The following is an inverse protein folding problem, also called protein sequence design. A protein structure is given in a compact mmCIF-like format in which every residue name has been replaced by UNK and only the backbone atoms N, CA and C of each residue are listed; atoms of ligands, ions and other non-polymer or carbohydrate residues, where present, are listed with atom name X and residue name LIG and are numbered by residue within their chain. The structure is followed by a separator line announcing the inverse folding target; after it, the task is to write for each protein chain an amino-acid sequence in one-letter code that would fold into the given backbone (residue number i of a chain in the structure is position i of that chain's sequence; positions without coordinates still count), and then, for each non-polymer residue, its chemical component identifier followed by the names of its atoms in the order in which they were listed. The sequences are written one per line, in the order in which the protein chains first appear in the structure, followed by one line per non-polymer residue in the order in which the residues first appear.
data_IF_720978169912
#
_entry.id   IF_720978169912
#
_cell.length_a   1.000
_cell.length_b   1.000
_cell.length_c   1.000
_cell.angle_alpha   90.00
_cell.angle_beta   90.00
_cell.angle_gamma   90.00
#
_symmetry.space_group_name_H-M   'P 1'
#
loop_
_entity.id
_entity.type
_entity.pdbx_description
1 polymer ?
#
# COMPACT_ATOMS: atom_id res chain seq x y z
N UNK A 1 -20.23 -8.19 -0.82
CA UNK A 1 -19.08 -7.48 -0.66
C UNK A 1 -18.91 -7.43 -1.96
N UNK A 2 -19.75 -6.70 -3.21
CA UNK A 2 -20.00 -7.36 -4.37
C UNK A 2 -18.63 -6.21 -5.05
N UNK A 3 -17.98 -7.07 -5.49
CA UNK A 3 -16.80 -6.77 -6.50
C UNK A 3 -17.18 -5.48 -7.97
N UNK A 4 -17.17 -4.44 -7.61
CA UNK A 4 -17.28 -3.72 -8.77
C UNK A 4 -16.63 -3.77 -9.87
N UNK A 5 -17.52 -3.71 -11.25
CA UNK A 5 -16.51 -4.34 -11.99
C UNK A 5 -15.60 -3.04 -12.61
N UNK A 6 -14.73 -2.67 -12.65
CA UNK A 6 -13.81 -1.80 -12.97
C UNK A 6 -13.18 -1.79 -14.21
N UNK A 7 -13.80 -0.98 -15.28
CA UNK A 7 -13.80 -0.83 -16.86
C UNK A 7 -12.34 -0.53 -17.05
N UNK A 8 -10.81 -0.76 -16.92
CA UNK A 8 -10.23 -0.10 -17.85
C UNK A 8 -9.96 -0.25 -18.75
N UNK A 9 -9.55 1.05 -19.46
CA UNK A 9 -9.14 1.05 -21.20
C UNK A 9 -7.69 -0.07 -21.27
N UNK A 10 -7.39 -0.95 -22.39
CA UNK A 10 -6.46 -1.39 -22.87
C UNK A 10 -5.27 -0.35 -22.87
N UNK A 11 -5.76 0.72 -23.59
CA UNK A 11 -4.79 1.84 -24.24
C UNK A 11 -4.31 2.21 -22.97
N UNK A 12 -4.75 2.50 -22.29
CA UNK A 12 -4.10 3.21 -21.05
C UNK A 12 -3.22 2.49 -19.85
N UNK A 13 -2.95 1.09 -19.76
CA UNK A 13 -2.69 0.30 -18.77
C UNK A 13 -1.72 -0.12 -20.13
N UNK A 14 -0.50 -0.49 -19.24
CA UNK A 14 0.48 -1.08 -19.68
C UNK A 14 0.63 -2.63 -19.17
N UNK A 15 0.36 -4.03 -20.25
CA UNK A 15 0.22 -5.44 -19.36
C UNK A 15 1.64 -6.03 -19.28
N UNK A 16 2.20 -6.23 -18.42
CA UNK A 16 3.33 -6.98 -18.32
C UNK A 16 3.07 -8.68 -18.58
N UNK A 17 4.57 -9.57 -18.76
CA UNK A 17 4.38 -10.54 -19.22
C UNK A 17 3.67 -11.30 -18.11
N UNK A 18 3.83 -11.32 -16.66
CA UNK A 18 3.14 -11.47 -15.07
C UNK A 18 2.49 -11.51 -14.93
N UNK A 19 1.48 -10.98 -16.37
CA UNK A 19 0.10 -10.43 -16.06
C UNK A 19 -0.24 -9.31 -14.82
N UNK A 20 0.55 -8.73 -14.94
CA UNK A 20 0.31 -7.22 -13.81
C UNK A 20 -0.19 -5.81 -15.20
N UNK A 21 -1.15 -5.44 -14.67
CA UNK A 21 -1.67 -4.10 -15.20
C UNK A 21 -0.86 -2.96 -14.53
N UNK A 22 -0.10 -2.24 -15.38
CA UNK A 22 -0.27 -0.77 -14.78
C UNK A 22 -0.18 0.13 -15.35
N UNK A 23 -1.19 1.21 -15.25
CA UNK A 23 -1.85 2.32 -15.88
C UNK A 23 -0.78 3.29 -16.79
N UNK A 24 -0.51 3.87 -17.38
CA UNK A 24 1.03 4.55 -17.96
C UNK A 24 0.58 5.93 -17.21
N UNK A 25 -0.18 6.55 -16.52
CA UNK A 25 -0.37 7.61 -15.43
C UNK A 25 0.21 7.24 -14.12
N UNK A 26 0.57 5.78 -13.63
CA UNK A 26 1.05 5.67 -12.81
C UNK A 26 2.69 5.95 -12.59
N UNK A 27 3.15 6.71 -11.72
CA UNK A 27 4.06 7.12 -11.29
C UNK A 27 4.97 5.70 -10.24
N UNK A 28 6.19 4.94 -10.62
CA UNK A 28 6.87 4.12 -10.52
C UNK A 28 8.57 4.79 -10.36
N UNK A 29 8.65 5.37 -9.04
CA UNK A 29 10.12 5.22 -9.08
C UNK A 29 10.82 4.47 -8.40
N UNK A 30 12.27 4.11 -9.03
CA UNK A 30 13.23 3.13 -8.96
C UNK A 30 12.77 1.67 -9.13
N UNK A 31 12.11 1.12 -10.25
CA UNK A 31 11.85 0.15 -10.93
C UNK A 31 12.47 -0.72 -10.62
N UNK A 32 13.61 -0.79 -10.78
CA UNK A 32 14.70 -1.91 -9.71
C UNK A 32 14.92 -2.03 -8.55
N UNK A 33 14.25 -1.61 -7.97
CA UNK A 33 13.77 -1.86 -6.00
C UNK A 33 12.37 -1.99 -6.31
N UNK A 34 11.33 -2.09 -7.09
CA UNK A 34 10.14 -1.92 -7.40
C UNK A 34 9.59 -3.62 -7.78
N UNK A 35 9.01 -4.80 -6.90
CA UNK A 35 8.84 -6.40 -7.33
C UNK A 35 7.50 -6.44 -7.26
N UNK A 36 6.49 -6.74 -8.64
CA UNK A 36 5.38 -7.24 -8.53
C UNK A 36 4.94 -8.60 -9.15
N UNK A 37 4.46 -9.62 -7.97
CA UNK A 37 4.51 -11.13 -7.92
C UNK A 37 3.34 -11.32 -8.82
N UNK A 38 3.28 -10.77 -9.56
CA UNK A 38 1.91 -11.32 -10.92
C UNK A 38 0.70 -10.48 -10.78
N UNK A 39 -0.71 -10.33 -11.56
CA UNK A 39 -1.77 -10.45 -11.43
C UNK A 39 -2.09 -9.20 -10.98
N UNK A 40 -1.03 -8.46 -10.69
CA UNK A 40 -1.21 -6.93 -9.64
C UNK A 40 -1.99 -5.75 -10.44
N UNK A 41 -2.84 -4.92 -10.38
CA UNK A 41 -3.27 -3.66 -10.76
C UNK A 41 -3.04 -2.56 -9.91
N UNK A 42 -2.41 -1.69 -10.74
CA UNK A 42 -2.08 -0.16 -10.33
C UNK A 42 -3.05 0.38 -11.34
N UNK A 43 -3.84 1.13 -10.70
CA UNK A 43 -4.51 1.82 -11.32
C UNK A 43 -3.92 3.73 -11.44
N UNK A 44 -4.58 4.46 -12.18
CA UNK A 44 -4.13 5.79 -12.69
C UNK A 44 -3.96 6.99 -11.65
N UNK A 45 -3.00 7.56 -11.62
CA UNK A 45 -2.30 8.18 -10.69
C UNK A 45 -1.58 7.64 -9.12
N UNK A 46 -1.46 6.64 -9.79
CA UNK A 46 -0.64 6.02 -7.81
C UNK A 46 0.58 6.04 -8.19
N UNK A 47 1.41 6.44 -7.00
CA UNK A 47 2.42 6.86 -6.69
C UNK A 47 3.18 5.46 -5.82
N UNK A 48 4.32 4.79 -6.58
CA UNK A 48 4.70 3.92 -5.80
C UNK A 48 6.10 4.37 -5.70
N UNK A 49 6.85 4.79 -4.90
CA UNK A 49 7.77 5.11 -4.51
C UNK A 49 8.71 4.12 -4.14
N UNK A 50 9.58 3.73 -4.73
CA UNK A 50 10.50 2.37 -4.95
C UNK A 50 12.76 3.02 -4.67
N UNK A 51 12.28 3.99 -4.97
CA UNK A 51 14.25 4.92 -5.00
C UNK A 51 14.40 4.63 -3.58
N UNK A 52 13.90 4.86 -2.52
CA UNK A 52 14.13 5.27 -0.97
C UNK A 52 14.45 3.75 -0.54
N UNK A 53 14.05 2.35 -0.58
CA UNK A 53 13.88 1.60 0.14
C UNK A 53 13.04 0.43 -1.11
N UNK A 54 12.96 -1.33 -1.03
CA UNK A 54 12.53 -2.02 -1.66
C UNK A 54 11.19 -1.95 -1.49
N UNK A 55 10.52 -2.00 -2.48
CA UNK A 55 9.06 -2.06 -2.44
C UNK A 55 8.68 -3.53 -3.48
N UNK A 56 7.90 -4.48 -2.36
CA UNK A 56 7.29 -5.35 -2.58
C UNK A 56 6.13 -6.06 -2.98
N UNK A 57 5.57 -5.99 -4.06
CA UNK A 57 4.02 -6.51 -4.00
C UNK A 57 3.70 -7.57 -4.15
N UNK A 58 2.38 -8.68 -3.56
CA UNK A 58 2.36 -9.79 -3.35
C UNK A 58 1.77 -10.01 -4.62
N UNK A 59 0.87 -10.93 -5.00
CA UNK A 59 -0.15 -11.79 -6.21
C UNK A 59 -1.43 -11.02 -6.00
N UNK A 60 -2.38 -10.82 -6.67
CA UNK A 60 -3.69 -10.90 -7.08
C UNK A 60 -3.69 -9.22 -6.02
N UNK A 61 -2.49 -8.25 -5.94
CA UNK A 61 -3.23 -7.18 -5.34
C UNK A 61 -4.02 -6.08 -6.25
N UNK A 62 -4.83 -4.84 -5.42
CA UNK A 62 -5.10 -3.99 -6.32
C UNK A 62 -4.83 -2.67 -5.70
N UNK A 63 -4.28 -1.83 -6.28
CA UNK A 63 -3.85 -0.86 -5.95
C UNK A 63 -4.90 0.11 -6.89
N UNK A 64 -6.15 1.04 -6.13
CA UNK A 64 -6.49 2.03 -6.66
C UNK A 64 -6.32 3.57 -6.86
N UNK A 65 -7.17 3.78 -7.91
CA UNK A 65 -6.11 5.68 -8.12
C UNK A 65 -5.46 6.24 -6.68
N UNK A 66 -4.93 7.47 -7.41
CA UNK A 66 -4.02 8.17 -6.21
C UNK A 66 -3.54 7.76 -4.93
N UNK A 67 -3.32 6.27 -4.95
CA UNK A 67 -2.57 5.71 -3.99
C UNK A 67 -1.49 6.17 -4.04
N UNK A 68 -1.16 6.55 -2.55
CA UNK A 68 0.31 6.85 -2.56
C UNK A 68 0.99 5.58 -1.56
N UNK A 69 2.18 5.19 -1.88
CA UNK A 69 2.82 3.81 -1.63
C UNK A 69 4.34 4.46 -1.46
N UNK A 70 4.41 4.35 0.05
CA UNK A 70 5.81 4.89 0.42
C UNK A 70 6.54 4.22 1.23
N UNK A 71 7.60 3.84 1.30
CA UNK A 71 8.34 2.89 1.84
C UNK A 71 8.57 3.60 3.43
N UNK A 72 8.32 3.14 4.38
CA UNK A 72 8.91 3.79 5.79
C UNK A 72 9.72 4.12 6.34
N UNK A 73 10.36 5.46 6.74
CA UNK A 73 11.66 5.75 7.18
C UNK A 73 11.89 5.94 8.69
N UNK A 74 12.88 5.35 9.21
CA UNK A 74 13.29 5.46 10.78
C UNK A 74 14.00 5.88 10.89
N UNK A 75 13.84 7.49 11.95
CA UNK A 75 15.09 7.89 12.18
C UNK A 75 15.38 7.75 12.98
N UNK A 76 17.08 7.44 13.24
CA UNK A 76 18.01 7.35 14.50
C UNK A 76 18.31 8.49 14.84
N UNK A 77 18.97 8.47 15.72
CA UNK A 77 19.88 9.37 16.31
C UNK A 77 21.12 9.71 15.45
N UNK A 78 21.77 8.82 15.28
CA UNK A 78 22.84 8.72 14.49
C UNK A 78 22.38 8.39 12.47
N UNK A 79 21.08 8.79 12.26
CA UNK A 79 21.11 8.35 10.73
C UNK A 79 19.47 7.82 10.44
N UNK A 80 19.18 7.60 9.38
CA UNK A 80 17.90 7.25 9.00
C UNK A 80 18.07 5.96 8.01
N UNK A 81 17.12 5.06 8.61
CA UNK A 81 17.10 3.74 8.36
C UNK A 81 16.08 3.32 7.49
N UNK A 82 15.69 3.22 6.46
CA UNK A 82 14.69 2.71 5.27
C UNK A 82 14.28 1.03 5.30
N UNK A 83 13.36 0.88 5.72
CA UNK A 83 12.57 -0.63 5.65
C UNK A 83 12.02 -0.69 4.51
N UNK A 84 12.41 -2.05 4.18
CA UNK A 84 11.87 -2.86 2.56
C UNK A 84 9.74 -2.21 2.97
N UNK A 85 8.98 -2.02 2.12
CA UNK A 85 7.48 -2.29 1.93
C UNK A 85 7.22 -3.39 1.29
N UNK A 86 6.72 -4.23 2.58
CA UNK A 86 6.13 -5.56 1.92
C UNK A 86 4.80 -5.64 1.82
N UNK A 87 3.72 -6.12 0.65
CA UNK A 87 2.39 -6.19 0.75
C UNK A 87 2.42 -7.65 0.49
N UNK A 88 1.51 -8.14 1.27
CA UNK A 88 1.26 -9.45 0.91
C UNK A 88 0.75 -9.78 -0.66
N UNK A 89 -0.20 -11.23 -0.10
CA UNK A 89 -1.07 -11.22 -1.49
C UNK A 89 -2.44 -10.90 -1.23
N UNK A 90 -3.29 -10.74 -2.82
CA UNK A 90 -4.82 -10.51 -2.04
C UNK A 90 -5.13 -9.39 -1.30
N UNK A 91 -4.32 -8.44 -1.27
CA UNK A 91 -4.44 -7.21 -0.91
C UNK A 91 -5.26 -6.28 -1.65
N UNK A 92 -6.19 -5.20 -0.92
CA UNK A 92 -7.29 -4.39 -1.85
C UNK A 92 -7.13 -3.09 -1.16
N UNK A 93 -6.06 -2.27 -1.80
CA UNK A 93 -5.88 -0.77 -1.76
C UNK A 93 -7.01 0.00 -2.56
N UNK A 94 -8.16 0.58 -1.56
CA UNK A 94 -9.06 1.88 -2.14
C UNK A 94 -8.12 2.95 -2.46
N UNK A 95 -8.89 4.02 -3.21
CA UNK A 95 -8.99 5.41 -3.54
C UNK A 95 -8.17 5.98 -2.50
N UNK A 96 -7.21 7.34 -2.50
CA UNK A 96 -6.67 8.00 -1.85
C UNK A 96 -6.15 7.29 -0.56
N UNK A 97 -5.42 6.34 -0.89
CA UNK A 97 -5.29 5.92 0.49
C UNK A 97 -3.49 6.36 0.29
N UNK A 98 -2.79 6.19 1.57
CA UNK A 98 -1.48 6.78 2.10
C UNK A 98 -0.84 5.34 2.93
N UNK A 99 -0.19 4.27 2.00
CA UNK A 99 0.67 3.59 2.42
C UNK A 99 1.75 3.20 3.33
N UNK A 100 1.87 3.81 4.34
CA UNK A 100 3.45 3.67 5.39
C UNK A 100 3.44 2.71 5.85
N UNK A 101 3.63 1.12 5.72
CA UNK A 101 3.55 0.51 6.47
C UNK A 101 5.07 -0.45 6.52
N UNK A 102 5.80 -1.14 7.49
CA UNK A 102 6.84 -2.04 6.83
C UNK A 102 6.43 -3.32 6.10
N UNK A 103 4.98 -3.80 6.78
CA UNK A 103 4.82 -5.09 6.39
C UNK A 103 3.29 -5.14 6.24
N UNK A 104 2.46 -5.40 5.31
CA UNK A 104 0.89 -5.49 5.13
C UNK A 104 0.51 -6.81 4.81
N UNK A 105 0.03 -7.68 5.50
CA UNK A 105 -0.44 -9.01 5.79
C UNK A 105 -1.31 -9.52 4.37
N UNK A 106 -1.30 -10.80 4.13
CA UNK A 106 -1.70 -11.37 2.57
C UNK A 106 -3.61 -11.20 3.42
N UNK A 107 -4.47 -10.77 2.22
CA UNK A 107 -6.05 -11.12 2.55
C UNK A 107 -6.84 -9.55 3.40
N UNK A 108 -5.33 -8.32 2.96
CA UNK A 108 -6.23 -7.20 3.38
C UNK A 108 -6.84 -6.51 3.22
N UNK A 109 -7.79 -5.77 3.54
CA UNK A 109 -8.77 -4.99 2.62
C UNK A 109 -8.54 -3.00 3.32
N UNK A 110 -7.99 -2.42 2.98
CA UNK A 110 -7.73 -1.01 2.81
C UNK A 110 -8.94 -0.07 2.42
N UNK A 111 -9.72 0.45 3.09
CA UNK A 111 -10.66 1.44 2.94
C UNK A 111 -10.64 2.88 2.10
N UNK A 112 -11.25 3.12 1.49
CA UNK A 112 -11.07 4.50 1.13
C UNK A 112 -10.65 5.33 1.85
N UNK A 113 -9.64 6.58 1.40
CA UNK A 113 -8.69 7.47 2.00
C UNK A 113 -8.09 7.05 3.86
N UNK A 114 -7.76 6.19 3.80
CA UNK A 114 -7.34 5.15 4.73
C UNK A 114 -5.77 5.73 4.61
N UNK A 115 -4.87 6.02 5.89
CA UNK A 115 -3.34 5.97 6.34
C UNK A 115 -3.04 5.31 7.17
N UNK A 116 -2.02 4.09 6.96
CA UNK A 116 -1.94 3.71 6.90
C UNK A 116 -0.28 3.99 7.00
N UNK A 117 0.39 3.90 8.47
CA UNK A 117 1.43 4.78 8.99
C UNK A 117 2.13 3.18 10.39
N UNK A 118 3.52 2.49 9.95
CA UNK A 118 3.90 2.33 11.10
C UNK A 118 4.69 2.77 11.96
N UNK A 119 4.47 3.07 13.25
CA UNK A 119 5.09 3.88 14.05
C UNK A 119 5.51 3.22 15.34
N UNK A 120 6.86 2.66 15.06
CA UNK A 120 7.65 1.58 16.30
C UNK A 120 7.29 2.59 17.50
N UNK A 121 6.48 2.45 18.26
CA UNK A 121 6.29 2.75 19.83
C UNK A 121 7.17 2.58 20.98
N UNK A 122 8.42 4.24 21.06
CA UNK A 122 8.87 4.23 22.12
C UNK A 122 8.47 5.05 22.44
N UNK A 123 6.94 5.96 22.69
CA UNK A 123 6.92 7.12 23.68
C UNK A 123 5.32 6.87 23.99
N UNK A 124 4.91 5.45 24.07
CA UNK A 124 3.23 5.53 24.56
C UNK A 124 3.45 5.27 26.34
N UNK A 125 4.44 6.27 26.33
CA UNK A 125 4.23 6.70 28.31
C UNK A 125 3.30 8.11 28.37
N UNK A 126 2.45 8.66 27.62
CA UNK A 126 1.59 9.40 28.23
C UNK A 126 0.05 9.63 27.68
N UNK A 127 -0.96 9.54 27.98
CA UNK A 127 -2.30 9.25 27.51
C UNK A 127 -2.57 10.56 27.06
N UNK A 128 -3.49 10.71 25.71
CA UNK A 128 -4.03 11.46 24.89
C UNK A 128 -4.86 10.55 23.97
N UNK A 129 -6.21 11.06 23.83
CA UNK A 129 -7.34 9.91 23.09
C UNK A 129 -6.81 10.76 21.64
N UNK A 130 -6.55 10.53 20.49
CA UNK A 130 -6.85 10.45 19.33
C UNK A 130 -6.80 8.96 18.18
N UNK A 131 -8.00 9.34 17.46
CA UNK A 131 -8.13 8.39 16.79
C UNK A 131 -7.50 8.35 15.96
N UNK A 132 -6.82 8.03 15.28
CA UNK A 132 -6.30 7.20 14.18
C UNK A 132 -6.09 5.71 14.08
N UNK A 133 -6.45 4.84 13.67
CA UNK A 133 -6.76 3.76 13.69
C UNK A 133 -5.48 3.14 13.04
N UNK A 134 -4.85 2.42 14.00
CA UNK A 134 -3.37 1.94 13.60
C UNK A 134 -3.95 0.12 13.53
N UNK A 135 -2.88 -0.01 12.32
CA UNK A 135 -2.26 -1.36 11.84
C UNK A 135 -1.49 -1.59 12.41
N UNK A 136 -1.39 -2.24 14.03
CA UNK A 136 -0.53 -2.96 14.58
C UNK A 136 -0.21 -4.20 14.18
N UNK A 137 1.34 -4.49 13.73
CA UNK A 137 1.54 -5.32 12.52
C UNK A 137 1.71 -6.65 13.18
N UNK A 138 0.40 -7.34 14.29
CA UNK A 138 0.29 -8.47 14.72
C UNK A 138 -0.81 -8.96 15.37
N UNK A 139 -2.38 -7.83 14.60
CA UNK A 139 -3.09 -8.74 14.99
C UNK A 139 -4.16 -8.33 13.65
N UNK A 140 -4.75 -9.77 13.49
CA UNK A 140 -6.22 -9.46 12.53
C UNK A 140 -6.77 -8.20 12.50
N UNK A 141 -6.89 -7.56 11.09
CA UNK A 141 -7.42 -6.10 10.98
C UNK A 141 -8.52 -6.84 10.28
N UNK A 142 -9.42 -6.10 11.16
CA UNK A 142 -10.84 -5.62 11.51
C UNK A 142 -11.34 -4.95 10.37
N UNK A 143 -12.92 -5.36 9.81
CA UNK A 143 -13.16 -4.47 8.26
C UNK A 143 -13.40 -3.28 9.17
N UNK A 144 -13.57 -1.96 8.48
CA UNK A 144 -14.31 -1.02 9.11
C UNK A 144 -15.29 -0.93 7.57
N UNK A 145 -16.45 -2.20 7.85
CA UNK A 145 -17.65 -2.08 7.14
C UNK A 145 -18.88 -0.87 7.83
N UNK A 146 -19.39 0.31 7.59
CA UNK A 146 -20.97 0.79 7.18
C UNK A 146 -20.67 1.72 8.52
N UNK A 147 -20.96 3.01 7.72
CA UNK A 147 -22.13 4.02 8.62
C UNK A 147 -23.54 3.04 8.59
N UNK A 148 -24.11 3.41 9.75
CA UNK A 148 -25.54 3.32 9.81
C UNK A 148 -25.73 4.74 10.74
#
# INVERSE_FOLDING_TARGET
MELSEIFYNKAEYIETASGNKVSRQSVLCGSQNIVLNGKTIVMNDCIIRGDLANVRVGRHCVVKSRSVIRPPFKKFSKGVAFFPLHIGDHVFIEEDCVVNAAQIGSYVHIGKNCVIVSERQSDWRSGGVTTHRFVTTDMHVIFSSGEA
#
